data_IF_638820274607
#
_entry.id   IF_638820274607
#
_cell.length_a   1.000
_cell.length_b   1.000
_cell.length_c   1.000
_cell.angle_alpha   90.00
_cell.angle_beta   90.00
_cell.angle_gamma   90.00
#
_symmetry.space_group_name_H-M   'P 1'
#
loop_
_entity.id
_entity.type
_entity.pdbx_description
1 polymer ?
#
# COMPACT_ATOMS: atom_id res chain seq x y z
N UNK A 1 90.90 -51.52 -15.25
CA UNK A 1 91.47 -50.70 -15.23
C UNK A 1 90.25 -49.88 -14.21
N UNK A 2 90.34 -48.88 -13.30
CA UNK A 2 89.94 -47.96 -12.74
C UNK A 2 89.89 -46.74 -13.54
N UNK A 3 89.14 -46.09 -12.59
CA UNK A 3 88.66 -45.30 -11.89
C UNK A 3 87.23 -44.77 -11.22
N UNK A 4 86.72 -44.70 -10.57
CA UNK A 4 86.20 -43.70 -9.36
C UNK A 4 85.56 -42.56 -9.75
N UNK A 5 84.54 -41.83 -9.22
CA UNK A 5 84.07 -40.47 -8.39
C UNK A 5 82.94 -41.03 -8.28
N UNK A 6 83.15 -40.53 -6.90
CA UNK A 6 82.47 -39.37 -5.71
C UNK A 6 81.12 -38.82 -6.23
N UNK A 7 80.31 -39.76 -5.14
CA UNK A 7 79.14 -38.94 -4.28
C UNK A 7 78.98 -37.74 -3.99
N UNK A 8 78.44 -37.29 -4.47
CA UNK A 8 77.28 -35.72 -3.77
C UNK A 8 76.32 -35.68 -3.13
N UNK A 9 76.13 -35.79 -1.24
CA UNK A 9 74.91 -36.17 -0.55
C UNK A 9 74.38 -34.61 -0.94
N UNK A 10 73.22 -34.71 -1.38
CA UNK A 10 72.49 -33.45 -0.81
C UNK A 10 71.43 -33.67 0.09
N UNK A 11 71.89 -32.70 1.38
CA UNK A 11 71.18 -32.91 2.68
C UNK A 11 69.80 -32.56 2.13
N UNK A 12 68.33 -33.50 2.66
CA UNK A 12 67.27 -33.34 3.15
C UNK A 12 67.18 -31.60 3.79
N UNK A 13 66.26 -30.62 3.10
CA UNK A 13 65.75 -29.77 3.38
C UNK A 13 64.22 -30.22 3.84
N UNK A 14 63.70 -30.98 4.69
CA UNK A 14 62.40 -31.46 5.08
C UNK A 14 61.88 -30.05 5.80
N UNK A 15 61.28 -29.41 5.00
CA UNK A 15 60.24 -28.33 5.89
C UNK A 15 58.81 -28.59 5.57
N UNK A 16 58.14 -29.16 6.37
CA UNK A 16 57.20 -29.46 6.72
C UNK A 16 56.37 -28.11 6.98
N UNK A 17 55.74 -27.82 5.64
CA UNK A 17 54.62 -26.46 5.27
C UNK A 17 53.34 -27.22 6.58
N UNK A 18 52.70 -27.21 7.85
CA UNK A 18 51.99 -27.35 8.11
C UNK A 18 50.79 -26.36 7.48
N UNK A 19 49.88 -27.09 6.48
CA UNK A 19 48.82 -26.63 6.40
C UNK A 19 48.01 -26.45 6.87
N UNK A 20 47.54 -25.22 7.74
CA UNK A 20 46.90 -25.01 8.44
C UNK A 20 45.57 -24.92 7.69
N UNK A 21 44.81 -25.91 7.68
CA UNK A 21 43.11 -25.65 7.02
C UNK A 21 42.38 -24.32 7.73
N UNK A 22 41.97 -23.72 6.62
CA UNK A 22 41.38 -22.50 7.28
C UNK A 22 40.00 -23.39 7.30
N UNK A 23 39.28 -22.94 8.10
CA UNK A 23 37.71 -24.11 7.84
C UNK A 23 37.33 -22.55 7.01
N UNK A 24 36.70 -23.23 5.67
CA UNK A 24 35.94 -22.76 4.85
C UNK A 24 34.51 -21.53 5.44
N UNK A 25 35.05 -20.63 6.04
CA UNK A 25 33.62 -19.64 6.34
C UNK A 25 32.73 -20.42 4.85
N UNK A 26 31.71 -21.06 5.07
CA UNK A 26 30.66 -21.39 3.77
C UNK A 26 29.42 -19.72 4.66
N UNK A 27 29.89 -18.37 3.80
CA UNK A 27 28.95 -17.59 3.45
C UNK A 27 27.46 -18.24 2.45
N UNK A 28 26.94 -18.79 3.53
CA UNK A 28 25.94 -18.91 3.00
C UNK A 28 24.89 -17.77 3.19
N UNK A 29 24.88 -16.67 2.20
CA UNK A 29 23.80 -15.51 2.44
C UNK A 29 22.34 -16.29 3.42
N UNK A 30 22.52 -15.29 4.55
CA UNK A 30 21.27 -15.60 5.28
C UNK A 30 19.91 -15.97 4.45
N UNK A 31 19.88 -16.58 3.80
CA UNK A 31 18.42 -16.82 3.60
C UNK A 31 17.06 -16.26 4.86
N UNK A 32 16.69 -15.72 4.83
CA UNK A 32 16.63 -15.43 6.26
C UNK A 32 15.08 -16.25 6.74
N UNK A 33 14.97 -17.08 7.75
CA UNK A 33 14.24 -18.13 8.18
C UNK A 33 12.46 -17.85 8.25
N UNK A 34 11.97 -18.12 7.75
CA UNK A 34 10.29 -17.41 7.48
C UNK A 34 10.06 -17.36 8.80
N UNK A 35 10.48 -17.90 10.04
CA UNK A 35 10.41 -17.33 11.61
C UNK A 35 10.99 -15.73 11.64
N UNK A 36 12.23 -15.62 11.16
CA UNK A 36 12.16 -14.28 11.21
C UNK A 36 11.72 -13.09 10.49
N UNK A 37 10.82 -13.49 9.59
CA UNK A 37 10.05 -12.60 8.71
C UNK A 37 8.59 -12.13 9.53
N UNK A 38 8.28 -13.59 9.95
CA UNK A 38 7.35 -13.67 11.07
C UNK A 38 7.35 -12.77 12.36
N UNK A 39 8.46 -12.83 12.41
CA UNK A 39 9.01 -11.65 13.71
C UNK A 39 8.95 -10.31 13.55
N UNK A 40 9.55 -9.60 12.18
CA UNK A 40 9.17 -8.66 11.84
C UNK A 40 7.74 -8.75 11.51
N UNK A 41 6.76 -9.12 11.03
CA UNK A 41 5.51 -8.99 11.01
C UNK A 41 5.18 -8.28 12.07
N UNK A 42 5.10 -9.66 13.02
CA UNK A 42 4.42 -9.00 14.51
C UNK A 42 4.82 -7.88 15.34
N UNK A 43 6.08 -7.48 15.06
CA UNK A 43 6.73 -6.26 15.90
C UNK A 43 5.99 -5.16 15.02
N UNK A 44 5.49 -4.81 13.55
CA UNK A 44 5.37 -3.94 12.90
C UNK A 44 4.00 -3.80 12.86
N UNK A 45 3.45 -5.25 13.14
CA UNK A 45 2.02 -5.15 13.36
C UNK A 45 1.58 -4.15 14.94
N UNK A 46 2.80 -4.54 15.75
CA UNK A 46 2.36 -3.66 17.47
C UNK A 46 2.30 -2.18 17.19
N UNK A 47 3.39 -1.63 16.20
CA UNK A 47 3.40 -0.49 15.96
C UNK A 47 2.62 -0.10 15.44
N UNK A 48 2.22 -0.33 14.33
CA UNK A 48 0.48 -0.28 13.49
C UNK A 48 -0.62 -0.48 14.80
N UNK A 49 -0.87 -1.23 15.51
CA UNK A 49 -1.79 -0.64 16.48
C UNK A 49 -1.64 0.21 17.31
N UNK A 50 -0.77 0.34 17.77
CA UNK A 50 0.20 1.81 18.77
C UNK A 50 -0.41 2.50 18.00
N UNK A 51 0.28 2.99 16.96
CA UNK A 51 -0.08 3.72 16.46
C UNK A 51 -1.73 4.31 16.28
N UNK A 52 -2.85 3.69 15.71
CA UNK A 52 -4.20 3.39 15.45
C UNK A 52 -4.65 4.15 16.97
N UNK A 53 -3.96 3.37 18.06
CA UNK A 53 -4.20 3.44 19.30
C UNK A 53 -4.06 5.33 19.72
N UNK A 54 -2.82 5.50 19.60
CA UNK A 54 -2.50 6.81 20.37
C UNK A 54 -3.28 7.93 18.89
N UNK A 55 -3.58 7.57 17.80
CA UNK A 55 -4.09 8.86 16.79
C UNK A 55 -5.63 8.53 17.27
N UNK A 56 -6.40 7.17 17.82
CA UNK A 56 -7.92 7.55 18.04
C UNK A 56 -7.97 8.33 19.26
N UNK A 57 -6.91 8.14 20.22
CA UNK A 57 -7.19 8.86 21.49
C UNK A 57 -6.83 10.61 20.92
N UNK A 58 -5.91 11.05 20.30
CA UNK A 58 -5.40 12.32 19.32
C UNK A 58 -6.33 12.78 18.68
N UNK A 59 -7.75 11.82 18.12
CA UNK A 59 -8.71 11.87 17.14
C UNK A 59 -9.93 12.37 18.38
N UNK A 60 -10.12 11.65 19.52
CA UNK A 60 -10.98 12.24 20.34
C UNK A 60 -10.61 13.23 21.35
N UNK A 61 -9.72 13.52 21.52
CA UNK A 61 -9.67 14.93 22.29
C UNK A 61 -9.68 15.92 20.63
N UNK A 62 -8.93 15.86 19.76
CA UNK A 62 -9.49 16.72 18.89
C UNK A 62 -10.99 17.01 18.26
N UNK A 63 -11.64 16.01 18.38
CA UNK A 63 -13.22 16.09 18.21
C UNK A 63 -13.24 16.74 19.03
N UNK A 64 -13.55 16.29 21.13
CA UNK A 64 -13.88 17.20 21.79
C UNK A 64 -13.84 18.71 22.00
N UNK A 65 -12.78 19.45 21.24
CA UNK A 65 -12.57 20.42 20.44
C UNK A 65 -12.82 21.20 19.48
N UNK A 66 -12.87 20.79 18.36
CA UNK A 66 -13.78 20.73 17.09
C UNK A 66 -15.27 20.32 16.68
N UNK A 67 -16.03 20.85 16.74
CA UNK A 67 -17.22 20.75 16.27
C UNK A 67 -17.16 20.12 15.27
N UNK A 68 -16.07 18.68 14.57
CA UNK A 68 -16.15 18.00 13.27
C UNK A 68 -17.53 17.30 13.30
N UNK A 69 -18.09 16.72 14.27
CA UNK A 69 -19.62 16.28 14.13
C UNK A 69 -20.47 17.07 12.47
N UNK A 70 -20.05 18.38 13.32
CA UNK A 70 -20.96 19.19 12.14
C UNK A 70 -20.37 19.59 10.49
N UNK A 71 -18.90 18.82 10.26
CA UNK A 71 -17.91 18.83 9.37
C UNK A 71 -18.63 17.72 8.45
N UNK A 72 -18.54 16.41 9.15
CA UNK A 72 -19.08 15.53 8.90
C UNK A 72 -21.02 15.37 8.65
N UNK A 73 -21.41 16.23 8.73
CA UNK A 73 -22.79 16.07 8.53
C UNK A 73 -23.04 17.16 7.29
N UNK A 74 -21.95 17.88 7.03
CA UNK A 74 -22.16 19.12 5.62
C UNK A 74 -22.51 18.49 4.42
N UNK A 75 -22.37 17.54 4.10
CA UNK A 75 -22.31 16.49 2.79
C UNK A 75 -24.13 16.47 2.85
N UNK A 76 -24.66 16.19 3.87
CA UNK A 76 -26.39 15.82 3.76
C UNK A 76 -27.01 17.01 4.60
N UNK A 77 -26.59 18.19 4.82
CA UNK A 77 -27.26 19.53 5.11
C UNK A 77 -28.22 20.24 3.72
N UNK A 78 -28.17 19.99 2.56
CA UNK A 78 -28.68 20.66 1.90
C UNK A 78 -29.65 19.55 1.73
N UNK A 79 -29.83 17.88 1.87
CA UNK A 79 -30.79 17.38 1.62
C UNK A 79 -32.11 17.06 2.68
N UNK A 80 -31.51 17.59 4.54
CA UNK A 80 -32.55 17.32 5.28
C UNK A 80 -33.50 18.51 5.23
N UNK A 81 -33.20 19.49 4.41
CA UNK A 81 -34.71 20.39 4.48
C UNK A 81 -35.06 21.16 5.85
N UNK A 82 -33.84 21.33 6.76
CA UNK A 82 -34.00 22.17 7.87
C UNK A 82 -34.40 20.78 8.73
N UNK A 83 -34.73 19.81 8.48
CA UNK A 83 -34.42 18.79 9.61
C UNK A 83 -33.34 18.31 10.29
N UNK A 84 -33.18 17.74 11.38
CA UNK A 84 -31.94 16.91 11.92
C UNK A 84 -32.50 15.53 11.63
N UNK A 85 -30.94 15.41 11.76
CA UNK A 85 -31.03 13.81 11.62
C UNK A 85 -31.27 12.91 12.94
N UNK A 86 -32.16 11.84 12.88
CA UNK A 86 -32.82 11.48 14.02
C UNK A 86 -31.61 10.14 14.79
N UNK A 87 -31.78 10.33 16.14
CA UNK A 87 -30.88 8.96 16.30
C UNK A 87 -32.18 8.43 17.55
N UNK A 88 -31.98 7.09 17.33
CA UNK A 88 -33.13 5.87 17.98
C UNK A 88 -32.96 5.66 19.30
N UNK A 89 -31.37 5.37 19.67
CA UNK A 89 -31.18 4.93 20.39
C UNK A 89 -30.14 5.71 21.19
N UNK A 90 -30.15 6.10 23.17
CA UNK A 90 -29.45 7.02 23.71
C UNK A 90 -27.89 7.25 23.39
N UNK A 91 -27.55 5.75 23.03
CA UNK A 91 -26.03 5.47 23.42
C UNK A 91 -25.46 6.04 21.86
N UNK A 92 -26.43 6.06 20.87
CA UNK A 92 -26.32 6.78 19.20
C UNK A 92 -24.86 7.73 19.23
N UNK A 93 -25.05 8.39 20.14
CA UNK A 93 -23.98 9.77 20.26
C UNK A 93 -22.78 9.27 20.76
N UNK A 94 -22.57 8.52 21.52
CA UNK A 94 -21.43 7.66 21.62
C UNK A 94 -20.97 6.68 20.86
N UNK A 95 -21.66 5.80 20.23
CA UNK A 95 -20.84 5.19 19.31
C UNK A 95 -20.34 5.86 17.82
N UNK A 96 -21.38 7.34 17.67
CA UNK A 96 -20.65 8.24 16.60
C UNK A 96 -19.46 8.52 16.92
N UNK A 97 -19.27 9.31 18.13
CA UNK A 97 -17.98 9.69 18.41
C UNK A 97 -16.59 8.64 18.45
N UNK A 98 -17.26 7.64 19.28
CA UNK A 98 -16.06 6.63 18.97
C UNK A 98 -15.89 6.17 17.12
N UNK A 99 -16.90 5.92 16.92
CA UNK A 99 -16.63 5.66 15.01
C UNK A 99 -15.71 6.76 14.55
N UNK A 100 -16.12 7.86 14.95
CA UNK A 100 -15.29 9.13 14.23
C UNK A 100 -14.26 9.18 14.98
N UNK A 101 -13.90 8.91 16.23
CA UNK A 101 -12.70 9.39 16.93
C UNK A 101 -11.68 8.20 16.31
N UNK A 102 -11.70 7.08 16.10
CA UNK A 102 -11.06 5.71 15.56
C UNK A 102 -11.07 6.40 14.00
N UNK A 103 -11.32 6.51 13.51
CA UNK A 103 -11.82 7.09 11.94
C UNK A 103 -10.37 8.61 11.23
N UNK A 104 -10.29 9.09 12.60
CA UNK A 104 -9.82 10.34 12.32
C UNK A 104 -8.21 9.36 13.42
N UNK A 105 -8.10 8.46 14.03
CA UNK A 105 -7.05 8.44 14.54
C UNK A 105 -6.40 7.62 13.28
N UNK A 106 -6.96 6.81 12.88
CA UNK A 106 -6.37 5.95 11.03
C UNK A 106 -6.34 6.42 10.25
N UNK A 107 -6.86 8.08 9.89
CA UNK A 107 -6.51 8.77 8.77
C UNK A 107 -5.36 9.87 9.33
N UNK A 108 -4.87 9.79 10.65
CA UNK A 108 -3.58 10.80 11.75
C UNK A 108 -2.76 9.39 10.97
N UNK A 109 -2.62 8.06 11.95
CA UNK A 109 -1.55 6.87 11.95
C UNK A 109 -1.53 6.76 10.57
N UNK A 110 -2.19 7.36 9.33
CA UNK A 110 -2.26 6.72 8.09
C UNK A 110 -0.56 6.91 7.74
N UNK A 111 0.37 7.54 8.10
CA UNK A 111 1.69 7.46 7.37
C UNK A 111 3.13 6.58 8.04
N UNK A 112 2.30 6.44 9.22
CA UNK A 112 2.95 5.51 9.87
C UNK A 112 2.79 4.17 9.94
N UNK A 113 0.93 4.11 9.51
CA UNK A 113 0.63 2.43 9.20
C UNK A 113 1.51 2.37 7.18
N UNK A 114 1.24 3.28 6.82
CA UNK A 114 1.67 2.79 5.32
C UNK A 114 3.30 2.35 5.11
N UNK A 115 4.10 3.68 5.85
CA UNK A 115 5.39 3.77 6.52
C UNK A 115 6.20 2.32 6.63
N UNK A 116 5.16 1.21 7.69
CA UNK A 116 5.55 -0.20 8.26
C UNK A 116 5.09 -0.80 7.24
N UNK A 117 3.92 -0.56 6.53
CA UNK A 117 3.43 -1.61 5.52
C UNK A 117 4.36 -1.52 4.48
N UNK A 118 4.81 -0.56 3.80
CA UNK A 118 5.68 -0.38 2.95
C UNK A 118 7.24 -0.70 3.32
N UNK A 119 7.58 -0.37 4.41
CA UNK A 119 8.85 -1.01 4.87
C UNK A 119 8.88 -2.54 4.80
N UNK A 120 7.95 -3.18 5.30
CA UNK A 120 7.74 -4.63 5.17
C UNK A 120 7.71 -5.20 3.49
N UNK A 121 7.40 -4.30 2.78
CA UNK A 121 7.57 -4.90 1.53
C UNK A 121 8.66 -4.67 0.48
N UNK A 122 9.76 -3.66 1.49
CA UNK A 122 11.21 -2.53 0.73
C UNK A 122 12.44 -4.03 0.71
N UNK A 123 12.36 -4.67 1.64
CA UNK A 123 13.41 -5.62 1.59
C UNK A 123 13.70 -6.42 0.45
N UNK A 124 12.14 -6.86 -0.34
CA UNK A 124 12.31 -7.06 -1.34
C UNK A 124 12.56 -6.74 -2.61
N UNK A 125 12.44 -5.32 -2.29
CA UNK A 125 12.20 -4.30 -3.18
C UNK A 125 13.84 -3.16 -3.85
N UNK A 126 14.96 -3.93 -3.50
CA UNK A 126 16.44 -3.32 -3.45
C UNK A 126 17.14 -2.91 -2.40
N UNK A 127 18.13 -3.41 -1.73
CA UNK A 127 18.78 -2.58 -0.91
C UNK A 127 19.53 -1.42 -1.19
N UNK A 128 19.55 -0.97 -2.36
CA UNK A 128 20.92 0.12 -2.96
C UNK A 128 19.62 1.02 -3.16
N UNK A 129 18.62 1.46 -3.15
CA UNK A 129 17.29 2.65 -3.60
C UNK A 129 17.12 3.46 -2.46
N UNK A 130 17.01 3.20 -0.88
CA UNK A 130 16.77 4.35 0.14
C UNK A 130 16.03 5.29 -0.17
N UNK A 131 16.68 6.10 -1.40
CA UNK A 131 15.90 7.56 -2.01
C UNK A 131 14.81 7.03 -2.38
N UNK A 132 14.37 6.23 -3.14
CA UNK A 132 13.16 5.75 -3.87
C UNK A 132 12.06 5.63 -2.81
N UNK A 133 12.31 5.31 -1.24
CA UNK A 133 11.12 4.89 -0.47
C UNK A 133 10.67 6.17 -0.32
N UNK A 134 11.10 6.95 0.12
CA UNK A 134 9.98 8.23 0.76
C UNK A 134 9.38 8.81 -0.28
N UNK A 135 9.61 8.99 -1.98
CA UNK A 135 8.81 9.65 -2.49
C UNK A 135 7.49 8.59 -2.65
N UNK A 136 8.19 7.46 -2.27
CA UNK A 136 6.72 6.32 -2.72
C UNK A 136 5.87 6.69 -1.50
N UNK A 137 6.17 6.03 0.16
CA UNK A 137 5.60 6.71 0.88
C UNK A 137 4.50 8.31 0.61
N UNK A 138 5.69 9.15 0.59
CA UNK A 138 4.70 10.56 0.10
C UNK A 138 3.52 10.44 -0.45
N UNK A 139 3.67 9.70 -1.65
CA UNK A 139 2.93 9.57 -3.06
C UNK A 139 1.80 8.37 -2.32
N UNK A 140 2.25 7.70 -1.39
CA UNK A 140 1.11 6.94 -0.56
C UNK A 140 0.14 7.27 0.23
N UNK A 141 0.51 8.10 1.02
CA UNK A 141 -0.36 8.98 2.02
C UNK A 141 -0.82 9.78 1.22
N UNK A 142 -0.08 10.92 0.38
CA UNK A 142 -1.01 11.67 -0.50
C UNK A 142 -2.25 11.40 -1.19
N UNK A 143 -2.61 9.81 -1.60
CA UNK A 143 -3.52 9.62 -2.47
C UNK A 143 -4.51 8.72 -1.47
N UNK A 144 -3.93 8.04 -0.58
CA UNK A 144 -4.91 7.95 0.58
C UNK A 144 -5.47 8.85 0.94
N UNK A 145 -5.22 10.14 0.84
CA UNK A 145 -5.72 11.25 1.50
C UNK A 145 -6.69 12.10 0.61
N UNK A 146 -5.95 11.59 -0.51
CA UNK A 146 -6.83 12.02 -1.82
C UNK A 146 -8.25 11.07 -2.51
N UNK A 147 -7.84 9.96 -1.92
CA UNK A 147 -9.27 8.77 -1.89
C UNK A 147 -10.71 9.34 -0.74
N UNK A 148 -10.19 9.31 0.96
CA UNK A 148 -10.95 10.10 1.42
C UNK A 148 -11.52 11.11 1.29
N UNK A 149 -10.67 12.35 0.46
CA UNK A 149 -11.22 13.45 -0.11
C UNK A 149 -12.55 13.31 -0.73
N UNK A 150 -11.94 12.29 -2.03
CA UNK A 150 -13.04 11.92 -3.60
C UNK A 150 -14.06 11.94 -2.35
N UNK A 151 -13.74 10.74 -1.97
CA UNK A 151 -15.36 9.72 -0.97
C UNK A 151 -15.83 11.09 -0.39
N UNK A 152 -15.51 11.83 0.34
CA UNK A 152 -16.09 12.82 1.39
C UNK A 152 -16.95 13.56 0.42
N UNK A 153 -15.95 14.34 0.00
CA UNK A 153 -16.64 15.88 -1.09
C UNK A 153 -17.14 15.60 -2.61
N UNK A 154 -16.97 14.36 -3.15
CA UNK A 154 -17.78 14.28 -4.49
C UNK A 154 -18.47 13.32 -4.52
N UNK A 155 -18.05 11.76 -3.79
CA UNK A 155 -18.88 10.45 -4.06
C UNK A 155 -20.02 10.47 -3.15
N UNK A 156 -19.66 11.03 -1.74
CA UNK A 156 -21.02 11.35 -0.65
C UNK A 156 -22.28 11.56 -0.95
N UNK A 157 -22.42 13.02 -1.39
CA UNK A 157 -23.10 13.96 -1.94
C UNK A 157 -23.79 13.58 -2.84
N UNK A 158 -23.03 12.82 -4.02
CA UNK A 158 -23.58 12.50 -5.28
C UNK A 158 -24.76 11.08 -5.02
N UNK A 159 -23.68 9.97 -3.82
CA UNK A 159 -24.80 9.12 -3.97
C UNK A 159 -26.12 9.56 -3.32
N UNK A 160 -25.82 10.61 -1.75
CA UNK A 160 -27.32 11.15 -1.18
C UNK A 160 -27.83 12.12 -1.88
N UNK A 161 -27.49 12.63 -3.16
CA UNK A 161 -28.35 13.31 -3.93
C UNK A 161 -29.24 12.51 -4.87
N UNK A 162 -28.70 11.28 -5.14
CA UNK A 162 -29.44 10.16 -6.24
C UNK A 162 -30.33 9.61 -4.62
N UNK A 163 -30.12 9.08 -3.53
CA UNK A 163 -31.13 8.53 -2.67
C UNK A 163 -32.36 9.18 -2.27
N UNK A 164 -31.83 10.27 -1.83
CA UNK A 164 -33.01 11.68 -1.90
C UNK A 164 -34.11 11.31 -2.74
N UNK A 165 -33.51 11.58 -4.25
CA UNK A 165 -34.14 11.67 -5.11
C UNK A 165 -35.14 10.92 -5.89
N UNK A 166 -34.60 9.73 -5.04
CA UNK A 166 -35.57 8.59 -5.45
C UNK A 166 -37.24 8.71 -4.74
N UNK A 167 -37.48 9.46 -3.67
CA UNK A 167 -38.57 9.67 -2.55
C UNK A 167 -39.29 10.18 -3.73
N UNK A 168 -40.38 9.75 -2.83
CA UNK A 168 -42.12 10.20 -3.70
C UNK A 168 -42.15 10.70 -2.29
N UNK A 169 -43.27 11.95 -2.81
CA UNK A 169 -44.27 12.94 -2.15
C UNK A 169 -44.95 11.98 -0.93
N UNK A 170 -44.93 10.94 -1.29
CA UNK A 170 -45.60 10.12 -0.10
C UNK A 170 -45.44 9.77 1.11
N UNK A 171 -43.97 9.88 1.15
CA UNK A 171 -42.37 8.99 1.94
C UNK A 171 -42.16 10.59 2.88
N UNK A 172 -41.89 10.95 3.85
CA UNK A 172 -41.11 11.64 4.71
C UNK A 172 -39.95 10.84 5.28
N UNK A 173 -39.02 11.22 4.81
CA UNK A 173 -37.09 10.81 5.08
C UNK A 173 -36.97 10.55 6.69
N UNK A 174 -37.25 9.73 7.38
CA UNK A 174 -35.95 9.45 8.48
C UNK A 174 -34.84 9.32 8.64
N UNK A 175 -33.94 10.54 8.32
CA UNK A 175 -33.00 9.64 8.14
C UNK A 175 -31.85 9.41 9.55
N UNK A 176 -31.71 7.68 9.50
CA UNK A 176 -31.16 7.55 11.14
C UNK A 176 -29.43 8.16 11.09
N UNK A 177 -29.18 9.17 12.37
CA UNK A 177 -27.66 9.37 12.63
C UNK A 177 -26.90 8.61 12.23
N UNK A 178 -26.98 7.44 12.79
CA UNK A 178 -26.03 6.21 13.31
C UNK A 178 -25.77 5.80 11.35
N UNK A 179 -26.96 5.56 11.19
CA UNK A 179 -26.78 4.74 9.20
C UNK A 179 -26.01 6.27 8.17
N UNK A 180 -25.93 7.41 8.43
CA UNK A 180 -25.32 7.89 7.77
C UNK A 180 -24.00 8.27 8.40
N UNK A 181 -23.86 7.96 9.40
CA UNK A 181 -22.24 8.03 10.10
C UNK A 181 -21.38 6.60 9.47
N UNK A 182 -22.09 5.73 9.60
CA UNK A 182 -21.30 4.58 9.49
C UNK A 182 -20.82 4.56 7.91
N UNK A 183 -21.86 4.96 7.34
CA UNK A 183 -21.96 5.07 5.65
C UNK A 183 -20.79 5.96 4.90
N UNK A 184 -21.14 6.84 5.54
CA UNK A 184 -19.80 7.95 5.43
C UNK A 184 -18.54 7.74 5.72
N UNK A 185 -18.35 7.45 6.89
CA UNK A 185 -17.48 6.45 7.72
C UNK A 185 -16.42 5.42 6.49
N UNK A 186 -17.46 4.69 6.81
CA UNK A 186 -16.88 3.13 6.08
C UNK A 186 -16.65 3.66 4.35
N UNK A 187 -17.40 4.29 3.57
CA UNK A 187 -17.26 4.92 2.10
C UNK A 187 -16.00 5.59 2.34
N UNK A 188 -15.73 6.18 3.40
CA UNK A 188 -14.47 7.24 3.36
C UNK A 188 -13.14 6.17 3.36
N UNK A 189 -12.87 5.38 4.82
CA UNK A 189 -11.90 4.85 4.86
C UNK A 189 -11.66 3.33 3.59
N UNK A 190 -12.91 2.98 3.36
CA UNK A 190 -12.99 2.20 1.91
C UNK A 190 -11.85 2.96 0.73
N UNK A 191 -12.60 4.49 0.04
CA UNK A 191 -11.95 5.02 -0.76
C UNK A 191 -10.34 5.41 -0.44
N UNK A 192 -10.22 5.86 0.63
CA UNK A 192 -8.37 5.80 1.13
C UNK A 192 -7.61 4.35 0.87
N UNK A 193 -8.23 3.67 1.03
CA UNK A 193 -7.60 2.29 1.23
C UNK A 193 -8.05 1.46 -0.41
N UNK A 194 -8.57 1.91 -1.41
CA UNK A 194 -8.43 1.44 -2.67
C UNK A 194 -7.55 2.41 -3.72
N UNK A 195 -7.38 3.76 -3.24
CA UNK A 195 -6.81 4.61 -3.59
C UNK A 195 -4.88 4.12 -3.44
N UNK A 196 -4.67 3.37 -2.60
CA UNK A 196 -3.72 2.30 -2.30
C UNK A 196 -3.38 1.55 -3.66
N UNK A 197 -4.26 1.25 -4.07
CA UNK A 197 -3.81 0.35 -5.13
C UNK A 197 -2.97 0.56 -6.47
N UNK A 198 -3.02 2.00 -7.41
CA UNK A 198 -1.98 2.43 -7.84
C UNK A 198 -0.44 1.57 -7.35
N UNK A 199 -0.01 2.19 -6.22
CA UNK A 199 0.77 2.13 -5.61
C UNK A 199 1.67 0.89 -5.50
N UNK A 200 0.16 -0.21 -4.85
CA UNK A 200 0.60 -1.53 -4.61
C UNK A 200 1.18 -2.12 -6.13
N UNK A 201 0.14 -1.84 -6.87
CA UNK A 201 0.41 -2.60 -8.09
C UNK A 201 2.17 -1.78 -8.61
N UNK A 202 2.30 -1.06 -8.73
CA UNK A 202 4.05 -0.60 -9.19
C UNK A 202 5.01 -1.42 -8.59
N UNK A 203 4.48 -1.58 -6.77
CA UNK A 203 5.08 -2.38 -6.06
C UNK A 203 5.77 -3.65 -6.50
N UNK A 204 4.23 -4.75 -7.06
CA UNK A 204 4.55 -6.03 -7.36
C UNK A 204 5.01 -5.55 -8.88
N UNK A 205 4.94 -4.56 -9.21
CA UNK A 205 5.48 -4.63 -11.28
C UNK A 205 7.03 -4.59 -10.24
N UNK A 206 7.68 -3.09 -9.47
CA UNK A 206 8.64 -3.83 -9.42
C UNK A 206 9.43 -4.62 -8.71
N UNK A 207 8.75 -5.21 -8.14
CA UNK A 207 9.23 -6.71 -7.79
C UNK A 207 9.22 -7.73 -8.62
N UNK A 208 8.55 -7.22 -10.23
CA UNK A 208 8.19 -8.59 -11.07
C UNK A 208 7.82 -9.48 -10.87
N UNK A 209 7.03 -9.25 -10.13
CA UNK A 209 5.78 -10.47 -9.52
C UNK A 209 4.84 -10.50 -10.65
N UNK A 210 4.49 -9.08 -10.72
CA UNK A 210 3.15 -8.63 -11.75
C UNK A 210 3.93 -7.97 -13.23
N UNK A 211 3.36 -7.90 -14.54
CA UNK A 211 3.72 -7.43 -15.82
C UNK A 211 2.90 -6.30 -16.44
N UNK A 212 3.11 -5.33 -16.82
CA UNK A 212 2.29 -4.45 -17.42
C UNK A 212 1.30 -5.15 -18.43
N UNK A 213 1.79 -6.35 -19.18
CA UNK A 213 1.48 -6.96 -19.86
C UNK A 213 0.04 -7.84 -19.30
N UNK A 214 0.49 -8.48 -18.32
CA UNK A 214 -0.16 -9.26 -17.23
C UNK A 214 -1.83 -8.21 -17.22
N UNK A 215 -1.40 -7.13 -16.45
CA UNK A 215 -2.36 -6.22 -16.33
C UNK A 215 -3.44 -6.22 -17.62
N UNK A 216 -2.27 -5.97 -18.90
CA UNK A 216 -3.44 -5.29 -19.76
C UNK A 216 -4.60 -6.83 -20.17
N UNK A 217 -3.93 -7.91 -20.16
CA UNK A 217 -4.56 -9.40 -20.26
C UNK A 217 -6.06 -9.25 -19.79
N UNK A 218 -5.48 -8.97 -17.95
CA UNK A 218 -6.91 -9.36 -17.34
C UNK A 218 -7.57 -8.25 -16.90
N UNK A 219 -7.59 -7.26 -17.99
CA UNK A 219 -8.79 -6.00 -17.78
C UNK A 219 -9.93 -6.19 -17.38
N UNK A 220 -10.64 -7.33 -18.48
CA UNK A 220 -12.20 -7.59 -18.53
C UNK A 220 -12.09 -8.16 -17.37
N UNK A 221 -11.66 -8.91 -16.32
CA UNK A 221 -11.33 -9.51 -15.44
C UNK A 221 -11.34 -8.71 -14.12
N UNK A 222 -10.19 -7.54 -14.41
CA UNK A 222 -10.13 -6.57 -13.32
C UNK A 222 -11.84 -6.11 -13.22
N UNK A 223 -12.30 -5.28 -14.22
CA UNK A 223 -13.74 -4.87 -13.99
C UNK A 223 -14.56 -5.63 -13.25
N UNK A 224 -14.64 -6.60 -13.57
CA UNK A 224 -15.69 -7.41 -13.07
C UNK A 224 -15.01 -7.71 -11.19
N UNK A 225 -14.25 -7.73 -10.84
CA UNK A 225 -13.19 -7.58 -9.62
C UNK A 225 -13.67 -6.33 -9.12
N UNK A 226 -13.50 -5.37 -9.46
CA UNK A 226 -13.79 -3.92 -8.99
C UNK A 226 -14.89 -3.89 -8.83
N UNK A 227 -15.92 -4.32 -9.57
CA UNK A 227 -17.65 -3.93 -9.47
C UNK A 227 -17.97 -5.14 -8.26
N UNK A 228 -17.32 -6.28 -8.01
CA UNK A 228 -17.77 -7.24 -6.79
C UNK A 228 -16.86 -6.60 -5.47
N UNK A 229 -15.79 -6.02 -5.48
CA UNK A 229 -15.28 -5.07 -4.39
C UNK A 229 -16.17 -4.12 -4.41
N UNK A 230 -16.60 -3.18 -4.82
CA UNK A 230 -17.82 -2.42 -5.12
C UNK A 230 -18.68 -2.51 -4.41
N UNK A 231 -19.42 -4.09 -4.67
CA UNK A 231 -20.15 -4.83 -4.04
C UNK A 231 -20.65 -4.88 -2.33
N UNK A 232 -19.49 -5.13 -2.54
CA UNK A 232 -19.17 -5.61 -0.81
C UNK A 232 -18.39 -4.51 0.01
N UNK A 233 -18.24 -3.66 -0.44
CA UNK A 233 -17.85 -2.02 0.32
C UNK A 233 -18.97 -1.36 0.53
N UNK A 234 -19.78 -1.31 -0.34
CA UNK A 234 -21.00 -0.56 -0.28
C UNK A 234 -22.09 -0.69 0.50
N UNK A 235 -22.01 -0.33 1.43
CA UNK A 235 -23.20 -0.78 3.08
C UNK A 235 -24.73 -0.26 1.85
N UNK A 236 -25.53 -1.12 1.71
CA UNK A 236 -26.75 -0.93 1.11
C UNK A 236 -26.76 -1.23 -0.55
N UNK A 237 -27.33 -2.09 -0.59
CA UNK A 237 -27.35 -2.77 -1.94
C UNK A 237 -27.87 -2.09 -3.40
N UNK A 238 -27.83 -0.76 -2.87
CA UNK A 238 -28.30 0.38 -4.23
C UNK A 238 -26.87 0.11 -5.30
N UNK A 239 -27.57 0.52 -6.55
CA UNK A 239 -26.73 0.54 -7.99
C UNK A 239 -26.00 1.70 -7.91
N UNK A 240 -26.39 2.65 -7.69
CA UNK A 240 -25.97 3.63 -7.57
C UNK A 240 -24.70 4.24 -7.55
N UNK A 241 -24.95 3.46 -5.75
CA UNK A 241 -23.23 3.60 -5.15
C UNK A 241 -22.16 2.78 -5.23
N UNK A 242 -22.86 1.62 -5.67
CA UNK A 242 -22.45 0.48 -6.50
C UNK A 242 -21.08 1.10 -7.87
N UNK A 243 -21.94 1.38 -8.35
CA UNK A 243 -21.25 2.15 -9.91
C UNK A 243 -20.31 3.51 -9.49
N UNK A 244 -21.40 4.44 -8.26
CA UNK A 244 -20.30 5.34 -8.40
C UNK A 244 -19.00 4.79 -7.47
N UNK A 245 -18.81 3.80 -6.66
CA UNK A 245 -17.31 3.24 -6.32
C UNK A 245 -16.57 2.57 -7.18
N UNK A 246 -17.55 2.02 -8.02
CA UNK A 246 -16.76 0.59 -9.23
C UNK A 246 -16.40 1.42 -10.21
N UNK A 247 -16.41 3.16 -10.62
CA UNK A 247 -16.28 3.71 -11.94
C UNK A 247 -14.23 4.32 -11.59
N UNK A 248 -14.91 4.95 -10.13
CA UNK A 248 -13.33 5.47 -9.90
C UNK A 248 -12.14 4.46 -8.92
N UNK A 249 -13.21 3.21 -9.24
CA UNK A 249 -11.98 1.66 -8.72
C UNK A 249 -11.22 1.34 -9.80
N UNK A 250 -12.16 1.51 -10.83
CA UNK A 250 -11.77 0.99 -11.98
C UNK A 250 -10.60 1.92 -12.75
N UNK A 251 -11.17 3.19 -12.95
CA UNK A 251 -9.97 4.40 -12.73
C UNK A 251 -8.43 4.18 -12.80
N UNK A 252 -8.35 4.03 -11.36
CA UNK A 252 -7.07 4.08 -10.55
C UNK A 252 -6.25 2.39 -11.02
N UNK A 253 -7.45 1.42 -11.47
CA UNK A 253 -6.34 0.68 -12.14
C UNK A 253 -6.01 0.44 -13.41
N UNK A 254 -6.57 1.08 -14.16
CA UNK A 254 -5.94 2.01 -15.37
C UNK A 254 -4.49 3.06 -15.38
N UNK A 255 -5.11 3.62 -13.94
CA UNK A 255 -3.80 4.56 -13.95
C UNK A 255 -2.66 3.89 -13.16
N UNK A 256 -2.99 3.00 -12.68
CA UNK A 256 -2.14 1.91 -12.60
C UNK A 256 -1.69 1.19 -13.23
N UNK A 257 -2.13 0.74 -14.68
CA UNK A 257 -1.10 0.36 -15.97
C UNK A 257 -0.46 0.78 -16.12
N UNK A 258 -1.01 2.20 -16.44
CA UNK A 258 -0.30 3.37 -17.13
C UNK A 258 0.89 3.54 -16.14
N UNK A 259 1.35 3.89 -15.03
CA UNK A 259 2.22 4.04 -14.69
C UNK A 259 3.11 3.06 -14.40
N UNK A 260 2.74 1.56 -14.30
CA UNK A 260 3.47 -0.04 -14.64
C UNK A 260 4.40 0.34 -16.08
N UNK A 261 3.70 0.60 -16.71
CA UNK A 261 3.97 0.80 -18.28
C UNK A 261 5.39 1.81 -18.13
N UNK A 262 4.84 3.04 -17.51
CA UNK A 262 6.21 3.92 -17.49
C UNK A 262 7.33 3.67 -16.77
N UNK A 263 7.15 3.20 -15.83
CA UNK A 263 8.34 2.15 -14.53
C UNK A 263 9.17 1.46 -14.96
N UNK A 264 7.99 0.24 -16.02
CA UNK A 264 9.39 -1.04 -16.84
C UNK A 264 9.63 -0.10 -18.11
N UNK A 265 9.18 0.86 -18.50
CA UNK A 265 10.22 0.76 -19.79
C UNK A 265 11.13 1.78 -19.28
N UNK A 266 11.38 2.74 -18.07
CA UNK A 266 12.33 3.48 -17.47
C UNK A 266 13.60 2.50 -17.35
N UNK A 267 13.49 1.27 -16.96
CA UNK A 267 14.30 0.62 -15.81
C UNK A 267 14.66 -0.27 -17.32
N UNK A 268 14.16 -0.61 -18.41
CA UNK A 268 14.26 -1.70 -19.59
C UNK A 268 15.37 -0.56 -20.42
N UNK A 269 15.11 0.72 -20.11
CA UNK A 269 15.91 1.44 -20.73
C UNK A 269 17.43 2.16 -19.81
N UNK A 270 17.41 1.83 -18.57
CA UNK A 270 18.78 1.70 -17.73
C UNK A 270 19.45 0.53 -17.52
N UNK A 271 18.92 -0.56 -17.74
CA UNK A 271 19.47 -1.93 -18.56
C UNK A 271 20.19 -2.03 -19.48
N UNK A 272 19.74 -1.55 -20.67
CA UNK A 272 20.14 -1.24 -21.71
C UNK A 272 21.40 -0.70 -21.96
N UNK A 273 21.18 0.59 -20.68
CA UNK A 273 22.71 1.12 -21.19
C UNK A 273 23.52 1.00 -20.66
N UNK A 274 23.03 -0.29 -19.49
CA UNK A 274 24.51 -0.90 -18.36
C UNK A 274 25.54 -1.77 -19.35
N UNK A 275 24.13 -2.27 -20.02
CA UNK A 275 24.67 -3.38 -21.11
C UNK A 275 25.61 -3.22 -21.74
N UNK A 276 25.54 -2.01 -22.39
CA UNK A 276 26.25 -1.33 -23.36
C UNK A 276 27.91 -1.13 -22.95
N UNK A 277 27.59 -0.79 -21.53
CA UNK A 277 28.84 0.22 -20.95
C UNK A 277 29.94 -0.72 -20.75
N UNK A 278 29.06 -2.07 -20.38
CA UNK A 278 29.75 -3.37 -19.62
C UNK A 278 30.46 -4.15 -20.82
N UNK A 279 30.20 -3.76 -22.57
CA UNK A 279 30.82 -4.69 -23.60
C UNK A 279 31.47 -3.27 -24.91
N UNK A 280 32.78 -2.96 -23.98
CA UNK A 280 33.43 -2.18 -24.84
C UNK A 280 34.99 -3.24 -24.73
N UNK A 281 34.90 -3.76 -24.75
CA UNK A 281 36.25 -5.00 -25.04
C UNK A 281 36.37 -6.21 -25.88
N UNK A 282 35.53 -6.64 -26.47
CA UNK A 282 35.56 -7.53 -27.11
C UNK A 282 36.27 -7.13 -28.97
N UNK A 283 36.01 -6.02 -29.19
CA UNK A 283 36.63 -5.79 -30.69
C UNK A 283 37.87 -5.49 -31.24
N UNK A 284 38.70 -5.59 -29.53
CA UNK A 284 40.34 -4.59 -30.04
C UNK A 284 41.34 -6.07 -30.21
N UNK A 285 41.01 -7.64 -29.99
CA UNK A 285 42.00 -7.84 -30.15
C UNK A 285 42.06 -9.01 -31.13
N UNK A 286 41.69 -8.34 -32.76
CA UNK A 286 42.12 -9.13 -33.79
C UNK A 286 42.41 -8.02 -34.69
N UNK A 287 43.78 -7.52 -34.76
CA UNK A 287 44.86 -6.86 -35.30
C UNK A 287 45.71 -6.96 -35.59
#
# INVERSE_FOLDING_TARGET
MTPSSKGRTCKSCSTKKTMTAQPIRSTSAPAMPFLDHLEELRRRLFWIVGAVVLGAIAGFSLLSRIDLIRLLERPILPFLHGRNLIYTHPGTSFHILLNASLTFGLILASPVILGHVWGFLSPALYASEKRVIVPILVGAVALFLAGIALSFFVVLPLTLQFLMGLESDALTPMISATEYFDFAISMSIAFGAVFELPIAILALTALGIVTPKLLCKYRRHSAVICLTMAAFITPGADPFSLFALAIPLYGLYELSIFLATIAHRKRRKTEARQTILLSPSRSASHV
#
